data_IF_398739252258
#
_entry.id   IF_398739252258
#
_cell.length_a   1.000
_cell.length_b   1.000
_cell.length_c   1.000
_cell.angle_alpha   90.00
_cell.angle_beta   90.00
_cell.angle_gamma   90.00
#
_symmetry.space_group_name_H-M   'P 1'
#
loop_
_entity.id
_entity.type
_entity.pdbx_description
1 polymer ?
#
# COMPACT_ATOMS: atom_id res chain seq x y z
N UNK A 1 -3.53 -48.26 -38.73
CA UNK A 1 -4.02 -46.78 -38.62
C UNK A 1 -4.73 -47.17 -37.17
N UNK A 2 -3.85 -46.06 -36.28
CA UNK A 2 -4.21 -45.77 -35.39
C UNK A 2 -4.26 -44.53 -34.97
N UNK A 3 -5.26 -43.32 -35.54
CA UNK A 3 -5.25 -41.63 -34.53
C UNK A 3 -5.74 -41.51 -33.34
N UNK A 4 -4.02 -41.52 -32.91
CA UNK A 4 -5.00 -40.57 -31.19
C UNK A 4 -5.34 -39.06 -31.73
N UNK A 5 -6.84 -38.84 -31.60
CA UNK A 5 -7.32 -37.28 -31.67
C UNK A 5 -6.85 -36.87 -30.13
N UNK A 6 -6.30 -35.99 -30.31
CA UNK A 6 -5.26 -35.41 -28.88
C UNK A 6 -6.65 -33.91 -28.84
N UNK A 7 -7.80 -34.26 -28.09
CA UNK A 7 -8.59 -33.43 -27.76
C UNK A 7 -8.27 -32.27 -26.91
N UNK A 8 -7.35 -31.31 -27.35
CA UNK A 8 -6.98 -29.57 -26.98
C UNK A 8 -8.30 -29.55 -26.14
N UNK A 9 -8.35 -29.22 -25.29
CA UNK A 9 -8.78 -29.15 -24.05
C UNK A 9 -8.57 -27.04 -24.04
N UNK A 10 -8.97 -26.55 -24.93
CA UNK A 10 -9.34 -25.11 -24.68
C UNK A 10 -9.60 -24.48 -23.33
N UNK A 11 -8.88 -24.03 -22.37
CA UNK A 11 -9.38 -23.84 -21.06
C UNK A 11 -10.55 -22.72 -21.32
N UNK A 12 -11.65 -22.91 -20.86
CA UNK A 12 -12.57 -21.82 -20.80
C UNK A 12 -12.60 -20.35 -20.63
N UNK A 13 -12.18 -19.54 -21.06
CA UNK A 13 -11.98 -18.23 -20.79
C UNK A 13 -12.49 -17.29 -19.74
N UNK A 14 -13.69 -18.09 -19.39
CA UNK A 14 -14.48 -17.49 -17.86
C UNK A 14 -13.84 -18.03 -16.86
N UNK A 15 -13.02 -19.24 -16.67
CA UNK A 15 -12.66 -19.82 -15.68
C UNK A 15 -11.12 -19.42 -15.19
N UNK A 16 -10.61 -19.20 -16.25
CA UNK A 16 -9.38 -18.93 -16.54
C UNK A 16 -9.35 -16.92 -15.76
N UNK A 17 -10.24 -16.16 -16.15
CA UNK A 17 -10.16 -14.82 -15.55
C UNK A 17 -11.21 -14.81 -14.03
N UNK A 18 -11.93 -15.72 -13.89
CA UNK A 18 -12.40 -15.91 -12.39
C UNK A 18 -11.72 -15.87 -11.10
N UNK A 19 -10.14 -16.84 -11.74
CA UNK A 19 -9.11 -17.54 -11.05
C UNK A 19 -7.87 -16.77 -11.07
N UNK A 20 -7.52 -15.18 -12.27
CA UNK A 20 -6.96 -14.39 -11.99
C UNK A 20 -7.33 -13.03 -10.98
N UNK A 21 -9.06 -12.97 -10.81
CA UNK A 21 -9.59 -11.49 -10.20
C UNK A 21 -9.38 -12.15 -9.08
N UNK A 22 -9.41 -13.60 -8.15
CA UNK A 22 -9.50 -14.08 -7.09
C UNK A 22 -7.91 -13.61 -6.73
N UNK A 23 -7.04 -14.29 -7.46
CA UNK A 23 -5.70 -13.98 -6.91
C UNK A 23 -5.04 -12.36 -6.79
N UNK A 24 -5.63 -11.71 -7.79
CA UNK A 24 -5.63 -10.46 -7.62
C UNK A 24 -6.30 -9.66 -6.40
N UNK A 25 -7.16 -10.04 -5.84
CA UNK A 25 -8.22 -9.74 -4.64
C UNK A 25 -7.59 -10.29 -3.17
N UNK A 26 -7.16 -11.33 -3.29
CA UNK A 26 -5.51 -12.30 -2.39
C UNK A 26 -4.48 -11.42 -1.85
N UNK A 27 -4.01 -11.28 -2.99
CA UNK A 27 -2.83 -10.48 -3.29
C UNK A 27 -2.29 -8.66 -2.42
N UNK A 28 -3.65 -8.31 -3.12
CA UNK A 28 -4.31 -6.78 -2.55
C UNK A 28 -4.74 -7.08 -1.01
N UNK A 29 -5.46 -7.74 -0.56
CA UNK A 29 -5.32 -7.95 0.82
C UNK A 29 -4.33 -8.23 1.58
N UNK A 30 -3.82 -9.27 1.06
CA UNK A 30 -2.17 -9.31 1.95
C UNK A 30 -1.14 -7.91 1.74
N UNK A 31 -0.95 -7.56 0.97
CA UNK A 31 -0.39 -6.17 0.96
C UNK A 31 -0.97 -5.33 1.67
N UNK A 32 -2.48 -5.13 2.23
CA UNK A 32 -2.88 -4.17 3.29
C UNK A 32 -2.56 -4.49 4.85
N UNK A 33 -2.86 -5.89 4.75
CA UNK A 33 -2.05 -6.53 6.40
C UNK A 33 -0.60 -6.08 6.52
N UNK A 34 0.19 -6.30 4.98
CA UNK A 34 1.54 -5.83 5.28
C UNK A 34 1.92 -4.45 5.84
N UNK A 35 0.93 -3.21 4.57
CA UNK A 35 1.36 -1.94 5.13
C UNK A 35 0.97 -1.90 6.65
N UNK A 36 -0.15 -2.43 7.05
CA UNK A 36 -1.22 -2.08 7.99
C UNK A 36 0.02 -2.47 9.37
N UNK A 37 0.95 -3.84 9.20
CA UNK A 37 1.50 -4.36 10.13
C UNK A 37 2.94 -3.36 10.49
N UNK A 38 3.61 -2.50 9.34
CA UNK A 38 4.51 -2.07 9.03
C UNK A 38 4.38 -0.67 9.54
N UNK A 39 2.95 0.11 9.32
CA UNK A 39 2.01 0.79 10.22
C UNK A 39 2.25 0.97 11.85
N UNK A 40 2.09 -0.48 12.21
CA UNK A 40 1.71 -0.81 13.72
C UNK A 40 3.86 -0.83 14.16
N UNK A 41 4.37 -1.21 13.34
CA UNK A 41 5.88 -1.30 13.90
C UNK A 41 6.35 0.04 13.66
N UNK A 42 6.52 1.14 12.83
CA UNK A 42 6.37 2.17 12.85
C UNK A 42 6.16 2.90 14.32
N UNK A 43 4.90 2.67 14.92
CA UNK A 43 4.02 3.73 15.97
C UNK A 43 4.52 3.22 16.96
N UNK A 44 5.26 1.75 16.78
CA UNK A 44 5.24 1.57 18.13
C UNK A 44 6.68 1.38 18.53
N UNK A 45 7.66 1.88 17.24
CA UNK A 45 9.19 2.09 17.96
C UNK A 45 9.29 3.75 18.34
N UNK A 46 8.54 4.03 17.13
CA UNK A 46 8.54 6.13 17.08
C UNK A 46 8.10 6.21 18.69
N UNK A 47 6.90 5.15 19.28
CA UNK A 47 6.40 6.40 20.70
C UNK A 47 7.33 6.42 22.31
N UNK A 48 8.23 5.47 22.29
CA UNK A 48 9.55 5.64 23.26
C UNK A 48 10.16 6.75 22.89
N UNK A 49 10.31 7.33 21.44
CA UNK A 49 11.49 8.34 21.44
C UNK A 49 10.79 9.53 21.47
N UNK A 50 9.71 9.41 21.41
CA UNK A 50 8.60 10.79 21.54
C UNK A 50 9.21 11.39 22.37
N UNK A 51 9.27 11.39 24.03
CA UNK A 51 9.59 11.83 25.11
C UNK A 51 10.96 12.74 25.18
N UNK A 52 11.90 12.14 24.56
CA UNK A 52 13.39 12.51 24.20
C UNK A 52 13.06 13.26 23.31
N UNK A 53 12.38 13.51 22.29
CA UNK A 53 11.91 14.39 20.65
C UNK A 53 11.49 15.91 21.21
N UNK A 54 10.78 15.34 22.36
CA UNK A 54 10.27 16.74 23.14
C UNK A 54 10.64 17.60 23.98
N UNK A 55 11.46 16.56 24.57
CA UNK A 55 12.52 17.43 25.63
C UNK A 55 13.95 18.52 25.15
N UNK A 56 14.21 17.59 23.86
CA UNK A 56 15.43 18.45 23.37
C UNK A 56 14.55 19.42 21.72
N UNK A 57 13.94 19.35 21.97
CA UNK A 57 13.21 20.18 20.25
C UNK A 57 14.06 19.36 19.17
N UNK A 58 14.37 18.25 19.05
CA UNK A 58 15.40 17.42 18.18
C UNK A 58 14.86 16.01 18.24
N UNK A 59 15.46 16.03 16.66
CA UNK A 59 15.17 14.43 16.15
C UNK A 59 16.42 13.38 16.74
N UNK A 60 15.55 12.36 17.17
CA UNK A 60 16.38 11.43 18.16
C UNK A 60 17.15 10.40 17.04
N UNK A 61 18.40 10.36 17.56
CA UNK A 61 19.36 9.16 16.74
C UNK A 61 18.78 8.32 16.51
N UNK A 62 18.83 7.64 15.08
CA UNK A 62 17.89 6.73 14.61
C UNK A 62 16.57 7.23 14.61
N UNK A 63 16.36 7.87 14.64
CA UNK A 63 14.70 8.30 14.35
C UNK A 63 14.74 8.24 12.34
N UNK A 64 15.78 8.64 12.01
CA UNK A 64 15.83 8.84 10.37
C UNK A 64 15.61 7.26 10.13
N UNK A 65 16.96 6.54 10.36
CA UNK A 65 16.71 5.44 9.74
C UNK A 65 15.38 4.64 10.18
N UNK A 66 14.73 4.84 11.23
CA UNK A 66 13.09 3.60 11.44
C UNK A 66 12.23 4.67 10.40
N UNK A 67 12.52 5.61 9.95
CA UNK A 67 11.38 6.49 8.83
C UNK A 67 11.91 6.18 7.52
N UNK A 68 13.60 5.91 7.07
CA UNK A 68 14.05 5.30 5.86
C UNK A 68 13.54 3.70 5.48
N UNK A 69 14.06 2.82 6.72
CA UNK A 69 13.67 1.50 7.02
C UNK A 69 12.25 1.14 6.44
N UNK A 70 11.28 1.88 7.12
CA UNK A 70 9.85 2.02 6.65
C UNK A 70 9.15 2.16 5.70
N UNK A 71 9.89 3.38 4.65
CA UNK A 71 9.66 3.34 3.67
C UNK A 71 9.97 2.58 2.63
N UNK A 72 10.97 2.66 2.84
CA UNK A 72 11.82 0.95 1.94
C UNK A 72 11.18 -0.23 2.14
N UNK A 73 10.51 -0.76 3.74
CA UNK A 73 9.47 -1.78 3.23
C UNK A 73 8.53 -1.62 3.02
N UNK A 74 7.90 -0.12 2.76
CA UNK A 74 6.74 -0.09 2.09
C UNK A 74 7.01 -0.37 0.55
N UNK A 75 7.56 -0.13 0.05
CA UNK A 75 8.10 -0.15 -1.19
C UNK A 75 8.30 -0.92 -1.91
N UNK A 76 9.25 -1.76 -0.97
CA UNK A 76 9.75 -3.52 -1.10
C UNK A 76 8.17 -4.17 -0.83
N UNK A 77 7.38 -3.85 -0.27
CA UNK A 77 5.45 -4.80 -0.29
C UNK A 77 5.35 -4.37 -1.69
N UNK A 78 5.09 -3.21 -2.08
CA UNK A 78 4.94 -2.63 -3.29
C UNK A 78 4.90 -3.39 -4.76
N UNK A 79 6.53 -3.46 -4.31
CA UNK A 79 7.85 -4.29 -5.43
C UNK A 79 7.07 -5.75 -6.02
N UNK A 80 6.70 -6.07 -4.32
CA UNK A 80 6.76 -7.78 -4.28
C UNK A 80 5.40 -7.85 -4.71
N UNK A 81 4.51 -7.08 -4.19
CA UNK A 81 2.56 -7.22 -4.90
C UNK A 81 2.88 -7.06 -6.24
N UNK A 82 3.56 -6.08 -7.24
CA UNK A 82 3.44 -5.88 -8.51
C UNK A 82 4.26 -7.64 -9.20
N UNK A 83 5.13 -8.11 -8.59
CA UNK A 83 5.90 -9.30 -9.00
C UNK A 83 5.17 -10.10 -8.98
N UNK A 84 4.63 -10.51 -7.84
CA UNK A 84 3.83 -11.53 -7.62
C UNK A 84 2.44 -11.70 -8.41
N UNK A 85 1.78 -10.50 -8.32
CA UNK A 85 0.78 -10.49 -9.61
C UNK A 85 0.91 -10.36 -11.34
N UNK A 86 2.39 -9.89 -11.64
CA UNK A 86 3.19 -10.42 -12.75
C UNK A 86 3.42 -11.67 -13.08
N UNK A 87 3.95 -12.52 -12.01
CA UNK A 87 3.89 -14.25 -12.61
C UNK A 87 2.99 -14.99 -12.05
N UNK A 88 2.11 -14.58 -11.28
CA UNK A 88 1.11 -15.26 -10.80
C UNK A 88 -0.05 -15.41 -11.81
N UNK A 89 -0.34 -14.33 -12.89
CA UNK A 89 -1.09 -14.18 -13.99
C UNK A 89 0.03 -15.22 -15.43
N UNK A 90 1.16 -15.46 -15.29
CA UNK A 90 2.27 -16.32 -16.25
C UNK A 90 1.88 -15.07 -17.61
N UNK A 91 0.79 -13.92 -17.60
CA UNK A 91 1.25 -12.80 -18.63
C UNK A 91 1.07 -11.70 -17.93
N UNK A 92 0.77 -10.76 -17.69
CA UNK A 92 0.13 -9.76 -16.81
C UNK A 92 -1.03 -9.31 -18.08
N UNK A 93 -2.32 -10.01 -17.64
CA UNK A 93 -3.37 -9.62 -18.66
C UNK A 93 -3.71 -7.71 -18.89
N UNK A 94 -3.65 -7.28 -19.65
CA UNK A 94 -4.27 -6.02 -19.79
C UNK A 94 -5.34 -5.54 -18.39
N UNK A 95 -5.48 -4.76 -17.92
CA UNK A 95 -6.20 -4.68 -16.67
C UNK A 95 -7.29 -4.51 -17.14
N UNK A 96 -8.53 -4.75 -16.68
CA UNK A 96 -10.04 -5.21 -17.29
C UNK A 96 -10.36 -3.98 -17.10
N UNK A 97 -11.43 -3.28 -17.96
CA UNK A 97 -11.83 -1.88 -17.94
C UNK A 97 -12.37 -1.92 -16.48
N UNK A 98 -13.14 -2.34 -15.98
CA UNK A 98 -13.41 -3.08 -14.42
C UNK A 98 -12.36 -2.35 -13.25
N UNK A 99 -11.17 -3.42 -13.45
CA UNK A 99 -10.01 -3.35 -12.52
C UNK A 99 -9.42 -2.18 -12.85
N UNK A 100 -8.99 -1.19 -13.63
CA UNK A 100 -8.30 -0.28 -13.69
C UNK A 100 -9.31 0.98 -13.02
N UNK A 101 -10.68 0.95 -13.36
CA UNK A 101 -12.03 1.93 -12.59
C UNK A 101 -11.74 1.92 -11.08
N UNK A 102 -11.62 0.73 -10.82
CA UNK A 102 -11.66 0.64 -9.37
C UNK A 102 -10.30 0.79 -8.75
N UNK A 103 -9.72 0.61 -9.51
CA UNK A 103 -7.73 1.38 -9.23
C UNK A 103 -7.98 2.94 -9.09
N UNK A 104 -8.43 3.60 -10.12
CA UNK A 104 -8.45 4.70 -9.85
C UNK A 104 -9.40 5.65 -9.08
N UNK A 105 -10.76 5.10 -8.87
CA UNK A 105 -11.63 5.34 -7.71
C UNK A 105 -11.08 5.47 -6.35
N UNK A 106 -10.07 4.13 -6.47
CA UNK A 106 -8.78 3.92 -4.99
C UNK A 106 -8.23 5.18 -4.73
N UNK A 107 -7.49 5.69 -5.28
CA UNK A 107 -6.70 6.67 -5.67
C UNK A 107 -7.39 7.87 -5.53
N UNK A 108 -8.37 8.14 -5.81
CA UNK A 108 -9.34 9.13 -5.80
C UNK A 108 -9.48 9.63 -4.20
N UNK A 109 -10.18 7.95 -4.09
CA UNK A 109 -10.43 8.59 -2.34
C UNK A 109 -8.84 8.54 -1.29
N UNK A 110 -7.97 7.81 -1.48
CA UNK A 110 -6.62 7.70 -1.02
C UNK A 110 -5.95 9.72 -1.10
N UNK A 111 -6.64 10.45 -2.65
CA UNK A 111 -5.48 11.46 -2.94
C UNK A 111 -6.47 12.51 -1.36
N UNK A 112 -7.48 12.58 -1.23
CA UNK A 112 -7.98 13.83 0.02
C UNK A 112 -7.27 13.91 1.06
N UNK A 113 -6.79 12.02 1.46
CA UNK A 113 -6.26 11.67 2.75
C UNK A 113 -4.40 11.90 2.86
N UNK A 114 -4.15 11.65 1.80
CA UNK A 114 -2.76 12.17 1.34
C UNK A 114 -2.32 13.73 1.54
N UNK A 115 -3.60 14.70 0.83
CA UNK A 115 -3.25 16.05 0.74
C UNK A 115 -3.45 16.74 2.17
N UNK A 116 -4.65 16.24 2.96
CA UNK A 116 -4.73 16.64 4.60
C UNK A 116 -4.22 16.57 4.97
N UNK A 117 -3.27 15.00 4.96
CA UNK A 117 -1.89 14.97 5.69
C UNK A 117 -0.69 15.86 5.63
N UNK A 118 -0.72 16.39 3.86
CA UNK A 118 0.12 17.13 3.93
C UNK A 118 0.48 18.27 3.88
N UNK A 119 -0.91 18.93 4.08
CA UNK A 119 -1.24 20.17 4.80
C UNK A 119 -1.46 19.59 6.09
N UNK A 120 -1.08 19.27 6.73
CA UNK A 120 -1.34 19.13 8.50
C UNK A 120 0.40 19.18 8.75
N UNK A 121 0.90 18.33 8.02
CA UNK A 121 2.84 18.20 8.14
C UNK A 121 3.30 19.93 7.71
N UNK A 122 2.11 20.51 6.59
CA UNK A 122 3.43 21.47 6.62
C UNK A 122 2.73 22.94 7.27
N UNK A 123 1.28 22.72 7.92
CA UNK A 123 0.41 23.57 8.59
C UNK A 123 1.67 23.36 10.67
N UNK A 124 1.83 22.58 10.67
CA UNK A 124 2.85 21.84 11.79
C UNK A 124 4.13 22.75 11.94
N UNK A 125 4.60 23.06 10.65
CA UNK A 125 6.05 24.04 10.64
C UNK A 125 5.40 25.20 10.90
N UNK A 126 4.30 26.01 10.72
CA UNK A 126 3.37 27.06 11.33
C UNK A 126 3.63 27.33 12.70
N UNK A 127 3.49 25.77 13.43
CA UNK A 127 3.11 26.05 15.00
C UNK A 127 3.98 25.91 15.83
N UNK A 128 4.63 26.64 16.64
CA UNK A 128 5.50 26.81 17.32
C UNK A 128 5.70 25.66 18.41
N UNK A 129 4.79 25.06 18.57
CA UNK A 129 4.14 23.86 19.60
C UNK A 129 4.84 23.11 19.19
N UNK A 130 5.39 22.45 17.81
CA UNK A 130 5.15 20.82 17.35
C UNK A 130 6.39 21.00 16.64
N UNK A 131 7.04 19.87 17.51
CA UNK A 131 8.69 19.75 17.29
C UNK A 131 8.93 19.24 15.49
N UNK A 132 9.78 19.37 15.21
CA UNK A 132 10.45 18.92 14.23
C UNK A 132 9.98 17.18 13.73
N UNK A 133 10.20 16.66 14.77
CA UNK A 133 9.52 15.11 14.91
C UNK A 133 8.18 14.95 15.11
N UNK A 134 7.25 15.77 15.21
CA UNK A 134 5.55 15.93 15.23
C UNK A 134 5.65 16.27 13.75
N UNK A 135 6.03 16.79 13.04
CA UNK A 135 5.80 17.44 12.05
C UNK A 135 6.03 15.57 10.74
N UNK A 136 7.41 15.22 11.14
CA UNK A 136 7.68 14.42 10.39
C UNK A 136 6.89 12.93 10.74
N UNK A 137 6.62 13.00 11.62
CA UNK A 137 5.56 11.99 12.03
C UNK A 137 3.76 12.39 11.35
N UNK A 138 3.82 13.08 11.13
CA UNK A 138 2.19 13.53 10.43
C UNK A 138 2.33 13.10 9.24
N UNK A 139 3.29 13.34 8.68
CA UNK A 139 3.56 13.80 7.01
C UNK A 139 3.60 11.91 7.18
N UNK A 140 4.25 10.88 7.78
CA UNK A 140 4.51 9.53 7.15
C UNK A 140 2.92 8.84 7.85
N UNK A 141 2.29 9.09 8.74
CA UNK A 141 1.19 8.61 9.32
C UNK A 141 -0.06 8.57 8.31
N UNK A 142 0.36 10.25 7.46
CA UNK A 142 -1.01 10.51 6.69
C UNK A 142 -0.08 9.72 5.35
N UNK A 143 0.88 9.19 5.00
CA UNK A 143 0.94 8.82 3.85
C UNK A 143 0.76 7.48 4.11
N UNK A 144 0.91 7.00 4.98
CA UNK A 144 0.47 5.27 5.43
C UNK A 144 -0.96 5.38 5.47
N UNK A 145 -1.69 6.29 6.03
CA UNK A 145 -3.29 6.24 5.81
C UNK A 145 -3.72 6.11 4.60
N UNK A 146 -3.43 7.32 3.82
CA UNK A 146 -3.60 7.26 2.43
C UNK A 146 -3.55 5.94 1.80
N UNK A 147 -2.06 5.20 2.19
CA UNK A 147 -2.09 4.41 0.94
C UNK A 147 -2.90 2.75 1.69
N UNK A 148 -3.66 2.89 2.95
CA UNK A 148 -4.10 2.31 3.56
C UNK A 148 -5.79 1.81 2.76
N UNK A 149 -6.23 3.92 3.07
CA UNK A 149 -7.83 3.80 2.32
C UNK A 149 -7.03 3.55 0.65
N UNK A 150 -6.31 3.68 -0.23
CA UNK A 150 -5.86 3.41 -1.47
C UNK A 150 -6.49 1.65 -1.71
N UNK A 151 -5.28 0.87 -0.88
CA UNK A 151 -5.78 -0.52 -1.04
C UNK A 151 -6.66 -1.53 -0.21
N UNK A 152 -7.26 -0.67 0.68
CA UNK A 152 -8.92 -0.91 1.39
C UNK A 152 -10.03 -0.53 0.29
N UNK A 153 -9.86 0.81 -0.66
CA UNK A 153 -10.94 0.84 -1.87
C UNK A 153 -10.52 0.15 -2.72
N UNK A 154 -9.45 -0.18 -3.37
CA UNK A 154 -9.64 -1.53 -4.27
C UNK A 154 -9.53 -2.60 -3.72
N UNK A 155 -9.88 -2.81 -2.74
CA UNK A 155 -10.32 -4.37 -2.10
C UNK A 155 -11.47 -4.52 -2.22
N UNK A 156 -12.25 -2.98 -1.85
CA UNK A 156 -13.91 -2.70 -1.99
C UNK A 156 -14.23 -2.92 -2.96
N UNK A 157 -13.75 -2.29 -4.03
CA UNK A 157 -14.07 -2.13 -5.70
C UNK A 157 -14.26 -2.81 -6.25
N UNK A 158 -12.83 -3.98 -6.16
CA UNK A 158 -12.52 -4.57 -7.18
C UNK A 158 -13.32 -6.34 -6.67
N UNK A 159 -13.72 -6.13 -5.28
CA UNK A 159 -15.81 -6.87 -4.95
C UNK A 159 -16.77 -6.65 -5.56
N UNK A 160 -17.07 -5.37 -5.96
CA UNK A 160 -18.36 -5.29 -6.45
C UNK A 160 -18.48 -5.37 -8.04
#
# INVERSE_FOLDING_TARGET
MTGQNVTQSHPNPQETTATIASFQQKSTGLSLVITASAAAYYIANMWPMRPIALANDAIPAGYGGLVLGTVILIILAQIVLQAVLAIGAGSTPAPTAHERNAAMKANRNAYPVLVTGLLAAVGSVFLQELTPFCTANIAILSFMAAEMVRLGSQLVYARR
#
